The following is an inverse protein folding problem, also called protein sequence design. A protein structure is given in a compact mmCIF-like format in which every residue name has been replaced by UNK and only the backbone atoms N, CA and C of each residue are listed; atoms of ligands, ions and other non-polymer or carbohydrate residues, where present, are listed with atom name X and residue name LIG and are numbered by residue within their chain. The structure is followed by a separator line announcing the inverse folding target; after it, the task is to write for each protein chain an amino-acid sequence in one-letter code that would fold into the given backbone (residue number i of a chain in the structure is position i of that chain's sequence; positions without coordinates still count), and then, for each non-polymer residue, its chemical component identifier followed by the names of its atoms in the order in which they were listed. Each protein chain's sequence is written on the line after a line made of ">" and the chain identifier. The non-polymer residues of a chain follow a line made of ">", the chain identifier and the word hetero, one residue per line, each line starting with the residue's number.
data_IF_929457273512
#
_entry.id   IF_929457273512
#
_cell.length_a   1.000
_cell.length_b   1.000
_cell.length_c   1.000
_cell.angle_alpha   90.00
_cell.angle_beta   90.00
_cell.angle_gamma   90.00
#
_symmetry.space_group_name_H-M   'P 1'
#
loop_
_entity.id
_entity.type
_entity.pdbx_description
1 polymer ?
#
# COMPACT_ATOMS: atom_id res chain seq x y z
N UNK A 1 45.90 -41.94 -6.86
CA UNK A 1 44.24 -42.30 -7.09
C UNK A 1 43.63 -42.09 -6.08
N UNK A 2 43.46 -42.45 -4.85
CA UNK A 2 42.16 -41.67 -3.84
C UNK A 2 42.15 -41.04 -3.51
N UNK A 3 43.13 -39.91 -3.79
CA UNK A 3 43.39 -38.57 -2.77
C UNK A 3 42.22 -37.18 -4.43
N UNK A 4 42.27 -38.18 -5.56
CA UNK A 4 41.87 -37.01 -6.83
C UNK A 4 40.07 -37.40 -6.38
N UNK A 5 39.87 -38.78 -6.09
CA UNK A 5 38.45 -39.05 -5.69
C UNK A 5 37.93 -38.62 -5.01
N UNK A 6 38.87 -38.50 -3.48
CA UNK A 6 38.29 -37.65 -2.50
C UNK A 6 38.03 -35.95 -2.98
N UNK A 7 39.10 -35.62 -3.37
CA UNK A 7 38.70 -34.26 -4.26
C UNK A 7 37.32 -34.32 -4.66
N UNK A 8 37.25 -34.82 -6.25
CA UNK A 8 35.97 -34.73 -6.54
C UNK A 8 34.60 -34.74 -5.59
N UNK A 9 35.11 -35.57 -4.61
CA UNK A 9 33.66 -36.17 -4.01
C UNK A 9 33.29 -34.74 -3.08
N UNK A 10 34.21 -34.19 -2.65
CA UNK A 10 34.16 -33.02 -2.07
C UNK A 10 33.54 -31.82 -3.12
N UNK A 11 34.20 -31.71 -4.01
CA UNK A 11 33.57 -30.89 -4.46
C UNK A 11 32.00 -31.03 -5.22
N UNK A 12 31.76 -32.08 -5.79
CA UNK A 12 30.50 -32.51 -5.93
C UNK A 12 29.28 -32.12 -4.72
N UNK A 13 30.00 -32.65 -3.06
CA UNK A 13 29.16 -32.31 -2.01
C UNK A 13 28.90 -30.51 -2.16
N UNK A 14 29.76 -29.55 -2.51
CA UNK A 14 29.60 -28.60 -2.26
C UNK A 14 28.71 -28.05 -3.29
N UNK A 15 29.20 -28.27 -4.49
CA UNK A 15 28.58 -27.82 -5.60
C UNK A 15 26.85 -28.36 -5.28
N UNK A 16 26.01 -29.31 -4.64
CA UNK A 16 25.14 -29.54 -4.40
C UNK A 16 24.33 -29.38 -3.36
N UNK A 17 25.26 -28.47 -2.22
CA UNK A 17 24.96 -27.78 -1.29
C UNK A 17 24.15 -26.36 -1.71
N UNK A 18 25.52 -25.97 -2.55
CA UNK A 18 24.89 -24.45 -3.38
C UNK A 18 24.18 -24.73 -3.45
N UNK A 19 23.72 -25.61 -4.82
CA UNK A 19 22.53 -26.12 -5.52
C UNK A 19 21.29 -25.63 -4.61
N UNK A 20 21.36 -26.69 -3.87
CA UNK A 20 20.35 -26.92 -2.81
C UNK A 20 19.74 -25.73 -2.05
N UNK A 21 20.97 -24.42 -1.47
CA UNK A 21 21.00 -23.45 -0.99
C UNK A 21 20.19 -22.24 -1.71
N UNK A 22 20.79 -22.70 -3.69
CA UNK A 22 19.19 -22.06 -4.50
C UNK A 22 18.28 -22.44 -4.75
N UNK A 23 18.26 -23.31 -4.70
CA UNK A 23 16.52 -23.95 -4.56
C UNK A 23 15.97 -23.97 -3.66
N UNK A 24 16.57 -23.45 -2.20
CA UNK A 24 15.63 -23.19 -1.18
C UNK A 24 15.21 -21.82 -1.14
N UNK A 25 16.74 -20.70 -2.16
CA UNK A 25 16.63 -19.29 -2.28
C UNK A 25 15.46 -19.07 -3.06
N UNK A 26 15.38 -20.10 -4.93
CA UNK A 26 14.43 -20.04 -5.65
C UNK A 26 13.03 -20.62 -5.38
N UNK A 27 13.07 -21.38 -3.66
CA UNK A 27 11.66 -21.50 -3.82
C UNK A 27 11.14 -19.86 -3.64
N UNK A 28 10.80 -19.05 -4.83
CA UNK A 28 9.66 -18.53 -4.68
C UNK A 28 8.74 -18.72 -3.60
N UNK A 29 8.61 -17.63 -2.27
CA UNK A 29 7.71 -18.00 -1.69
C UNK A 29 6.43 -17.45 -2.36
N UNK A 30 5.67 -18.85 -2.92
CA UNK A 30 4.40 -18.09 -3.38
C UNK A 30 3.88 -17.08 -2.96
N UNK A 31 3.88 -16.07 -2.83
CA UNK A 31 3.25 -14.78 -2.17
C UNK A 31 2.06 -15.43 -1.59
N UNK A 32 1.64 -15.35 0.02
CA UNK A 32 0.65 -15.73 0.54
C UNK A 32 -0.45 -15.98 -0.37
N UNK A 33 -1.35 -16.73 -0.62
CA UNK A 33 -2.87 -16.34 -1.40
C UNK A 33 -3.50 -15.39 -0.44
N UNK A 34 -3.66 -13.69 -0.92
CA UNK A 34 -3.67 -12.58 -0.52
C UNK A 34 -4.93 -13.19 -1.09
N UNK A 35 -6.17 -13.39 -0.18
CA UNK A 35 -7.50 -13.74 -0.40
C UNK A 35 -8.05 -12.13 -1.46
N UNK A 36 -8.47 -12.47 -2.15
CA UNK A 36 -8.07 -10.88 -3.55
C UNK A 36 -9.06 -10.32 -3.04
N UNK A 37 -9.60 -9.15 -2.11
CA UNK A 37 -10.06 -8.46 -1.55
C UNK A 37 -10.40 -7.59 -2.87
N UNK A 38 -11.83 -7.51 -3.20
CA UNK A 38 -12.30 -6.89 -4.00
C UNK A 38 -12.30 -5.65 -4.19
N UNK A 39 -11.90 -4.68 -5.34
CA UNK A 39 -11.57 -3.36 -5.15
C UNK A 39 -12.79 -2.28 -4.73
N UNK A 40 -13.71 -3.01 -4.91
CA UNK A 40 -15.20 -2.15 -4.35
C UNK A 40 -14.86 -2.39 -2.80
N UNK A 41 -14.50 -3.63 -2.35
CA UNK A 41 -14.24 -3.26 -0.24
C UNK A 41 -12.80 -2.33 -0.14
N UNK A 42 -12.24 -2.40 -0.68
CA UNK A 42 -10.77 -1.48 -0.58
C UNK A 42 -11.22 -0.16 -0.88
N UNK A 43 -12.48 0.39 -2.07
CA UNK A 43 -12.79 1.54 -2.08
C UNK A 43 -13.60 2.21 -0.86
N UNK A 44 -14.45 1.04 -0.43
CA UNK A 44 -15.21 1.10 0.66
C UNK A 44 -14.69 1.96 1.73
N UNK A 45 -13.25 0.96 2.30
CA UNK A 45 -12.61 1.12 3.26
C UNK A 45 -12.13 2.42 3.32
N UNK A 46 -11.86 2.28 1.69
CA UNK A 46 -10.82 4.46 1.76
C UNK A 46 -11.85 5.08 2.71
N UNK A 47 -13.03 5.37 1.93
CA UNK A 47 -14.11 6.46 2.07
C UNK A 47 -14.29 6.23 3.45
N UNK A 48 -14.52 5.04 4.30
CA UNK A 48 -15.01 5.29 5.88
C UNK A 48 -14.14 5.69 6.47
N UNK A 49 -12.25 5.33 6.37
CA UNK A 49 -11.54 5.54 6.96
C UNK A 49 -11.44 6.83 6.70
N UNK A 50 -11.40 7.61 5.39
CA UNK A 50 -10.99 9.09 4.92
C UNK A 50 -12.05 9.78 6.21
N UNK A 51 -13.62 9.47 6.53
CA UNK A 51 -14.05 10.02 7.33
C UNK A 51 -13.81 10.12 8.62
N UNK A 52 -13.72 8.67 8.91
CA UNK A 52 -12.83 8.85 10.64
C UNK A 52 -11.57 9.35 10.71
N UNK A 53 -10.88 9.77 10.10
CA UNK A 53 -9.75 10.27 9.80
C UNK A 53 -10.11 12.11 10.06
N UNK A 54 -10.78 12.32 9.30
CA UNK A 54 -11.30 13.46 9.07
C UNK A 54 -12.23 14.33 10.80
N UNK A 55 -12.88 13.31 10.81
CA UNK A 55 -13.79 13.30 12.29
C UNK A 55 -12.96 13.25 13.73
N UNK A 56 -11.92 12.61 13.72
CA UNK A 56 -10.90 12.40 14.68
C UNK A 56 -9.49 13.48 15.03
N UNK A 57 -9.65 13.83 13.38
CA UNK A 57 -8.59 15.34 13.40
C UNK A 57 -9.61 16.82 13.87
N UNK A 58 -11.31 16.18 13.25
CA UNK A 58 -11.91 17.40 14.04
C UNK A 58 -12.22 17.74 15.57
N UNK A 59 -12.38 16.39 16.34
CA UNK A 59 -12.51 16.54 17.48
C UNK A 59 -11.94 16.43 18.55
N UNK A 60 -10.58 16.05 18.12
CA UNK A 60 -8.71 16.26 18.33
C UNK A 60 -8.89 15.39 19.93
N UNK A 61 -9.54 13.98 19.93
CA UNK A 61 -9.41 13.73 21.27
C UNK A 61 -8.12 13.03 21.85
N UNK A 62 -7.68 13.55 23.30
CA UNK A 62 -6.80 13.51 23.75
C UNK A 62 -5.84 11.67 24.08
N UNK A 63 -4.96 11.66 23.48
CA UNK A 63 -4.12 10.48 23.91
C UNK A 63 -4.22 9.43 22.80
N UNK A 64 -4.50 9.84 21.75
CA UNK A 64 -5.00 8.71 20.56
C UNK A 64 -4.32 8.44 19.38
N UNK A 65 -2.81 9.58 19.70
CA UNK A 65 -1.54 9.75 18.82
C UNK A 65 -1.40 7.99 17.90
N UNK A 66 -1.25 7.20 18.70
CA UNK A 66 -0.89 6.03 18.50
C UNK A 66 -1.99 5.36 17.34
N UNK A 67 -3.22 5.23 17.73
CA UNK A 67 -4.36 4.82 17.02
C UNK A 67 -4.56 5.81 15.31
N UNK A 68 -4.49 7.24 15.57
CA UNK A 68 -4.42 7.43 14.47
C UNK A 68 -3.57 7.15 13.07
N UNK A 69 -1.86 7.11 13.91
CA UNK A 69 -0.82 6.21 13.18
C UNK A 69 -1.00 5.51 12.23
N UNK A 70 -1.83 4.32 13.08
CA UNK A 70 -2.06 2.97 12.74
C UNK A 70 -3.26 2.94 11.45
N UNK A 71 -4.20 4.36 11.80
CA UNK A 71 -5.46 4.17 10.92
C UNK A 71 -4.92 4.83 9.40
N UNK A 72 -3.87 5.72 9.42
CA UNK A 72 -3.01 6.72 8.31
C UNK A 72 -2.40 5.26 7.37
N UNK A 73 -1.88 4.96 8.22
CA UNK A 73 -0.94 3.39 7.29
C UNK A 73 -1.57 2.63 7.03
N UNK A 74 -2.73 2.02 7.71
CA UNK A 74 -3.82 1.13 6.94
C UNK A 74 -4.47 1.87 5.83
N UNK A 75 -5.04 3.25 5.93
CA UNK A 75 -4.98 4.14 4.58
C UNK A 75 -3.94 3.84 3.37
N UNK A 76 -3.17 3.99 3.93
CA UNK A 76 -1.44 4.15 2.95
C UNK A 76 -2.06 2.65 2.13
N UNK A 77 -1.93 1.55 2.88
CA UNK A 77 -1.49 0.32 2.26
C UNK A 77 -3.04 0.19 1.72
N UNK A 78 -3.89 0.52 1.73
CA UNK A 78 -5.00 -0.03 1.04
C UNK A 78 -4.96 1.25 -0.14
N UNK A 79 -4.60 2.42 -0.13
CA UNK A 79 -4.62 3.06 -1.70
C UNK A 79 -3.52 2.49 -2.40
N UNK A 80 -2.34 2.29 -1.34
CA UNK A 80 -1.23 1.41 -2.56
C UNK A 80 -1.58 -0.15 -2.99
N UNK A 81 -2.55 -0.84 -2.36
CA UNK A 81 -3.15 -2.09 -2.73
C UNK A 81 -4.06 -1.28 -4.13
N UNK A 82 -5.14 -0.41 -4.08
CA UNK A 82 -6.01 0.10 -5.63
C UNK A 82 -4.92 0.37 -6.76
N UNK A 83 -3.56 1.18 -6.38
CA UNK A 83 -2.85 1.89 -7.13
C UNK A 83 -1.80 0.67 -8.04
N UNK A 84 -1.64 -0.49 -7.17
CA UNK A 84 -1.28 -1.73 -7.82
C UNK A 84 -2.33 -2.14 -8.61
N UNK A 85 -3.56 -2.49 -8.06
CA UNK A 85 -4.52 -3.53 -8.76
C UNK A 85 -4.33 -2.76 -10.49
N UNK A 86 -5.28 -1.50 -10.07
CA UNK A 86 -5.35 -0.60 -11.06
C UNK A 86 -4.20 -0.64 -12.56
N UNK A 87 -2.77 -0.29 -11.76
CA UNK A 87 -1.78 -0.70 -12.77
C UNK A 87 -1.35 -1.89 -13.32
N UNK A 88 -2.08 -3.29 -12.86
CA UNK A 88 -1.73 -4.52 -13.01
C UNK A 88 -2.88 -4.67 -14.29
N UNK A 89 -4.35 -4.08 -14.51
CA UNK A 89 -5.48 -4.25 -15.26
C UNK A 89 -5.12 -3.72 -16.12
N UNK A 90 -4.49 -2.57 -16.23
CA UNK A 90 -4.00 -1.19 -17.27
C UNK A 90 -3.11 -2.39 -18.22
N UNK A 91 -2.08 -3.37 -17.27
CA UNK A 91 -0.80 -3.71 -18.52
C UNK A 91 -1.52 -5.21 -18.65
N UNK A 92 -2.59 -5.62 -18.26
CA UNK A 92 -3.51 -6.58 -19.06
C UNK A 92 -4.79 -6.11 -19.63
N UNK A 93 -5.06 -5.08 -20.06
CA UNK A 93 -6.47 -4.50 -20.60
C UNK A 93 -7.32 -5.12 -20.51
N UNK A 94 -7.79 -4.84 -18.47
CA UNK A 94 -8.78 -5.53 -17.96
C UNK A 94 -9.57 -4.24 -17.56
N UNK A 95 -10.64 -4.18 -17.94
CA UNK A 95 -11.47 -2.70 -17.80
C UNK A 95 -12.66 -3.23 -16.86
N UNK A 96 -12.96 -4.37 -16.07
CA UNK A 96 -14.10 -5.15 -15.58
C UNK A 96 -13.95 -4.46 -13.65
N UNK A 97 -13.09 -3.05 -13.24
CA UNK A 97 -13.20 -2.30 -12.09
C UNK A 97 -13.28 -1.43 -11.98
N UNK A 98 -13.32 -0.24 -13.51
CA UNK A 98 -13.34 1.19 -13.65
C UNK A 98 -14.61 1.29 -12.57
N UNK A 99 -15.65 0.99 -12.78
CA UNK A 99 -17.17 1.69 -11.85
C UNK A 99 -17.21 1.86 -10.32
N UNK A 100 -16.09 0.56 -9.86
CA UNK A 100 -16.26 0.32 -8.36
C UNK A 100 -15.16 1.54 -8.27
N UNK A 101 -13.83 2.38 -8.62
CA UNK A 101 -13.35 3.20 -8.14
C UNK A 101 -14.08 4.51 -8.98
N UNK A 102 -14.67 4.73 -9.32
CA UNK A 102 -15.82 5.62 -10.11
C UNK A 102 -16.15 6.33 -8.73
N UNK A 103 -16.56 5.39 -7.52
CA UNK A 103 -16.99 5.70 -6.23
C UNK A 103 -16.09 6.72 -5.47
N UNK A 104 -15.18 6.59 -5.49
CA UNK A 104 -14.08 7.16 -4.75
C UNK A 104 -13.60 8.32 -5.34
N UNK A 105 -13.50 8.64 -6.94
CA UNK A 105 -13.70 9.83 -7.56
C UNK A 105 -14.90 10.93 -7.27
N UNK A 106 -15.81 10.50 -7.08
CA UNK A 106 -17.24 10.66 -7.21
C UNK A 106 -17.23 11.42 -6.36
N UNK A 107 -16.59 10.75 -4.52
CA UNK A 107 -16.32 11.55 -3.36
C UNK A 107 -15.23 12.70 -3.46
N UNK A 108 -15.03 13.40 -4.38
CA UNK A 108 -13.97 14.60 -4.86
C UNK A 108 -12.51 13.87 -3.87
N UNK A 109 -12.09 12.75 -4.18
CA UNK A 109 -10.90 12.24 -3.40
C UNK A 109 -10.88 12.44 -1.26
N UNK A 110 -9.93 12.20 -1.34
CA UNK A 110 -9.74 12.19 0.17
C UNK A 110 -9.61 13.49 1.00
N UNK A 111 -10.38 13.66 1.70
CA UNK A 111 -10.71 14.96 2.23
C UNK A 111 -9.62 15.09 3.38
N UNK A 112 -9.46 14.37 4.09
CA UNK A 112 -8.09 13.62 4.89
C UNK A 112 -6.91 14.04 4.10
N UNK A 113 -6.74 14.09 3.03
CA UNK A 113 -5.45 14.32 2.70
C UNK A 113 -5.10 16.15 2.31
N UNK A 114 -6.69 16.40 2.47
CA UNK A 114 -6.71 18.01 1.99
C UNK A 114 -7.18 18.66 2.95
N UNK A 115 -7.01 18.07 4.62
CA UNK A 115 -7.15 19.22 5.81
C UNK A 115 -6.14 19.56 6.45
N UNK A 116 -6.40 20.37 6.77
CA UNK A 116 -4.78 21.12 7.31
C UNK A 116 -4.52 20.92 8.96
N UNK A 117 -3.68 20.47 9.00
CA UNK A 117 -3.35 19.93 10.36
C UNK A 117 -2.01 20.59 11.41
N UNK A 118 -2.43 21.18 12.01
CA UNK A 118 -1.51 22.54 12.64
C UNK A 118 -0.20 21.43 13.62
N UNK A 119 1.33 21.48 13.51
CA UNK A 119 1.62 20.57 14.48
C UNK A 119 1.49 21.00 16.09
N UNK A 120 1.46 21.74 16.76
CA UNK A 120 0.93 22.26 18.18
C UNK A 120 -0.46 21.53 18.63
N UNK A 121 -1.57 21.16 17.52
CA UNK A 121 -2.49 20.35 18.13
C UNK A 121 -2.16 18.94 18.19
N UNK A 122 -1.19 18.25 17.17
CA UNK A 122 -0.70 16.69 17.52
C UNK A 122 -0.07 16.33 18.28
N UNK A 123 0.71 17.56 19.33
CA UNK A 123 1.58 17.53 19.85
C UNK A 123 0.82 17.48 21.37
N UNK A 124 0.17 19.01 21.61
CA UNK A 124 -1.04 19.00 22.63
C UNK A 124 -1.97 18.14 22.96
N UNK A 125 -2.96 17.43 22.00
CA UNK A 125 -3.92 17.03 21.93
C UNK A 125 -3.57 15.51 22.10
N UNK A 126 -2.78 15.12 20.89
CA UNK A 126 -2.45 13.64 20.54
C UNK A 126 -1.68 12.83 21.13
N UNK A 127 -1.17 13.79 21.68
CA UNK A 127 0.15 12.88 22.62
C UNK A 127 1.65 12.74 21.58
N UNK A 128 1.57 13.01 20.44
CA UNK A 128 2.29 12.55 19.59
C UNK A 128 4.25 13.49 19.74
N UNK A 129 4.76 12.60 19.60
CA UNK A 129 6.44 13.48 20.22
C UNK A 129 6.14 14.49 18.49
N UNK A 130 7.72 14.89 18.47
CA UNK A 130 8.17 15.35 17.20
C UNK A 130 8.67 14.51 16.67
N UNK A 131 8.99 13.22 16.49
CA UNK A 131 9.53 12.17 15.84
C UNK A 131 8.38 11.17 15.04
N UNK A 132 7.34 10.94 15.88
CA UNK A 132 5.67 10.65 15.71
C UNK A 132 4.96 11.55 14.85
N UNK A 133 5.21 13.06 14.94
CA UNK A 133 4.73 13.81 13.78
C UNK A 133 5.02 14.53 12.63
N UNK A 134 6.64 14.29 12.65
CA UNK A 134 7.09 13.78 11.33
C UNK A 134 7.11 12.49 10.59
N UNK A 135 6.71 11.38 11.24
CA UNK A 135 6.45 10.33 10.98
C UNK A 135 5.02 10.55 9.94
N UNK A 136 4.22 10.80 10.83
CA UNK A 136 2.61 11.53 10.41
C UNK A 136 2.71 12.44 9.37
N UNK A 137 3.58 13.05 9.06
CA UNK A 137 3.42 14.41 7.69
C UNK A 137 4.02 13.20 6.92
N UNK A 138 5.06 12.42 6.69
CA UNK A 138 5.51 12.03 5.93
C UNK A 138 4.10 10.78 5.83
N UNK A 139 3.93 10.64 5.96
CA UNK A 139 2.87 9.18 5.70
C UNK A 139 1.53 9.64 5.14
N UNK A 140 1.10 10.84 5.60
CA UNK A 140 0.17 12.23 4.68
C UNK A 140 0.69 12.18 3.39
N UNK A 141 2.11 12.45 3.47
CA UNK A 141 2.28 13.15 1.86
C UNK A 141 2.62 11.56 1.04
N UNK A 142 2.60 10.24 1.68
CA UNK A 142 2.71 9.18 0.91
C UNK A 142 1.30 9.23 0.08
N UNK A 143 0.17 9.23 1.04
CA UNK A 143 -1.27 9.21 0.53
C UNK A 143 -1.26 10.11 -0.42
N UNK A 144 -0.80 11.39 -0.40
CA UNK A 144 -1.33 12.48 -1.23
C UNK A 144 -0.58 11.75 -3.09
N UNK A 145 0.84 11.25 -2.79
CA UNK A 145 1.38 10.84 -3.86
C UNK A 145 0.33 9.64 -4.64
N UNK A 146 -0.04 8.50 -3.75
CA UNK A 146 -0.29 7.74 -3.89
C UNK A 146 -1.61 7.88 -4.38
N UNK A 147 -2.65 8.71 -4.08
CA UNK A 147 -3.93 9.17 -4.38
C UNK A 147 -3.84 9.77 -6.13
N UNK A 148 -2.64 10.86 -6.41
CA UNK A 148 -2.46 11.41 -7.43
C UNK A 148 -1.99 10.35 -8.41
N UNK A 149 -1.17 9.51 -7.89
CA UNK A 149 -0.93 8.00 -9.06
C UNK A 149 -2.24 7.09 -8.99
N UNK A 150 -2.93 6.91 -8.29
CA UNK A 150 -4.29 6.38 -8.46
C UNK A 150 -4.95 7.26 -9.61
N UNK A 151 -5.19 8.68 -9.41
CA UNK A 151 -6.14 8.99 -10.49
C UNK A 151 -5.23 9.19 -11.77
N UNK A 152 -4.10 9.24 -12.01
CA UNK A 152 -3.03 9.13 -13.34
C UNK A 152 -3.46 7.93 -13.69
N UNK A 153 -3.66 6.73 -13.09
CA UNK A 153 -3.64 5.71 -14.00
C UNK A 153 -5.48 5.44 -14.05
N UNK A 154 -6.25 6.11 -13.64
CA UNK A 154 -7.51 6.10 -13.38
C UNK A 154 -8.00 6.83 -14.68
N UNK A 155 -7.83 8.13 -14.84
CA UNK A 155 -8.05 8.63 -16.12
C UNK A 155 -8.13 8.51 -17.20
N UNK A 156 -6.52 8.21 -17.41
CA UNK A 156 -5.67 7.29 -19.07
C UNK A 156 -6.77 6.22 -18.80
N UNK A 157 -7.62 5.48 -18.12
CA UNK A 157 -8.21 4.66 -18.42
C UNK A 157 -9.65 5.08 -18.84
N UNK A 158 -10.18 5.94 -18.19
CA UNK A 158 -11.01 6.40 -18.22
C UNK A 158 -11.40 7.01 -20.02
N UNK A 159 -10.68 8.11 -19.96
CA UNK A 159 -10.06 8.24 -21.42
C UNK A 159 -10.10 7.08 -22.92
N UNK A 160 -9.64 6.16 -22.85
CA UNK A 160 -10.11 4.94 -23.60
C UNK A 160 -11.32 3.96 -24.18
N UNK A 161 -12.04 4.32 -23.08
CA UNK A 161 -13.53 3.74 -22.43
C UNK A 161 -14.68 5.26 -23.79
N UNK A 162 -14.35 5.87 -23.35
CA UNK A 162 -14.80 7.15 -24.53
C UNK A 162 -14.67 6.99 -25.71
N UNK A 163 -13.63 6.35 -26.28
CA UNK A 163 -13.50 6.51 -27.76
C UNK A 163 -14.07 5.23 -28.54
N UNK A 164 -14.98 4.23 -28.41
CA UNK A 164 -15.29 3.02 -28.48
C UNK A 164 -16.66 3.07 -29.09
#
# INVERSE_FOLDING_TARGET
>A
MAIILKQAINILSYILLIVACFMVLAQETEPPEEEEQSVQEICQFLITTDKDLVEKYKASPKGEGEAIMALVRQYNDALASIVRKYMNEKRNNVTSTVTDAQALIDHGGPEFINFYIERPILEERFGINNVSSRILCCQRQNAIDLWQDFYKVYSKISDTDEEV
#
